data_IF_143700578539
#
_entry.id   IF_143700578539
#
_cell.length_a   1.000
_cell.length_b   1.000
_cell.length_c   1.000
_cell.angle_alpha   90.00
_cell.angle_beta   90.00
_cell.angle_gamma   90.00
#
_symmetry.space_group_name_H-M   'P 1'
#
loop_
_entity.id
_entity.type
_entity.pdbx_description
1 polymer ?
#
# COMPACT_ATOMS: atom_id res chain seq x y z
N UNK A 1 6.94 -28.99 9.45
CA UNK A 1 6.06 -27.66 9.58
C UNK A 1 5.70 -27.38 8.08
N UNK A 2 4.58 -27.57 7.59
CA UNK A 2 3.96 -27.32 6.26
C UNK A 2 3.82 -25.54 6.18
N UNK A 3 4.50 -25.35 4.96
CA UNK A 3 4.43 -24.13 3.92
C UNK A 3 3.05 -23.52 4.10
N UNK A 4 1.93 -24.49 4.42
CA UNK A 4 0.25 -23.52 4.56
C UNK A 4 0.14 -22.95 5.25
N UNK A 5 1.05 -23.22 6.97
CA UNK A 5 0.15 -22.95 8.12
C UNK A 5 1.37 -21.36 8.11
N UNK A 6 2.52 -21.28 7.26
CA UNK A 6 2.61 -19.36 7.64
C UNK A 6 2.31 -18.98 6.48
N UNK A 7 2.33 -19.08 5.25
CA UNK A 7 1.30 -18.73 3.81
C UNK A 7 -0.04 -17.85 4.65
N UNK A 8 -0.93 -18.95 5.57
CA UNK A 8 -2.17 -18.60 5.73
C UNK A 8 -2.27 -17.23 7.11
N UNK A 9 -1.13 -17.71 8.23
CA UNK A 9 -0.59 -16.21 9.33
C UNK A 9 -0.42 -14.86 8.59
N UNK A 10 0.44 -15.29 7.97
CA UNK A 10 1.30 -13.91 7.13
C UNK A 10 0.01 -12.38 6.69
N UNK A 11 -0.73 -12.98 6.00
CA UNK A 11 -1.69 -11.92 5.91
C UNK A 11 -2.39 -11.54 6.98
N UNK A 12 -3.21 -12.13 7.53
CA UNK A 12 -3.78 -11.87 9.28
C UNK A 12 -2.66 -10.66 9.84
N UNK A 13 -1.71 -11.35 10.02
CA UNK A 13 -0.48 -10.18 10.80
C UNK A 13 -0.26 -8.51 10.07
N UNK A 14 -0.08 -9.04 8.73
CA UNK A 14 -0.08 -8.01 7.70
C UNK A 14 -1.30 -6.59 7.98
N UNK A 15 -2.93 -7.37 7.97
CA UNK A 15 -3.42 -6.83 8.12
C UNK A 15 -3.68 -5.85 9.52
N UNK A 16 -3.17 -6.67 10.64
CA UNK A 16 -3.74 -6.08 11.87
C UNK A 16 -2.44 -4.88 11.79
N UNK A 17 -1.25 -5.51 11.53
CA UNK A 17 -0.25 -3.71 11.39
C UNK A 17 -0.95 -2.38 10.75
N UNK A 18 -1.63 -2.84 9.33
CA UNK A 18 -2.21 -1.78 8.62
C UNK A 18 -3.43 -1.09 9.96
N UNK A 19 -4.28 -2.13 10.34
CA UNK A 19 -5.18 -1.48 11.32
C UNK A 19 -5.05 -0.67 12.02
N UNK A 20 -3.95 -1.35 12.93
CA UNK A 20 -3.17 -0.53 13.88
C UNK A 20 -2.52 0.94 12.97
N UNK A 21 -1.99 0.69 12.55
CA UNK A 21 -1.33 1.94 11.43
C UNK A 21 -2.37 2.66 11.40
N UNK A 22 -3.54 2.47 10.48
CA UNK A 22 -4.63 3.29 10.46
C UNK A 22 -5.66 3.91 11.29
N UNK A 23 -5.88 3.30 12.81
CA UNK A 23 -6.13 3.33 14.09
C UNK A 23 -5.42 4.34 14.92
N UNK A 24 -3.72 4.58 14.89
CA UNK A 24 -2.91 5.66 15.55
C UNK A 24 -3.09 6.40 14.44
N UNK A 25 -3.41 6.55 13.10
CA UNK A 25 -3.28 7.63 12.38
C UNK A 25 -4.47 8.28 12.45
N UNK A 26 -5.80 7.89 13.10
CA UNK A 26 -7.28 8.17 13.24
C UNK A 26 -7.05 9.03 14.75
N UNK A 27 -6.88 8.23 15.12
CA UNK A 27 -6.45 8.83 17.02
C UNK A 27 -5.53 10.50 16.93
N UNK A 28 -3.69 10.13 15.93
CA UNK A 28 -3.36 11.38 16.34
C UNK A 28 -4.32 12.58 15.14
N UNK A 29 -5.07 12.44 14.30
CA UNK A 29 -5.64 13.43 13.11
C UNK A 29 -7.21 13.92 14.46
N UNK A 30 -7.59 12.93 15.03
CA UNK A 30 -8.94 13.50 16.11
C UNK A 30 -7.90 14.32 17.11
N UNK A 31 -6.69 13.79 17.38
CA UNK A 31 -6.52 14.89 18.63
C UNK A 31 -5.42 16.03 17.75
N UNK A 32 -5.55 16.35 16.28
CA UNK A 32 -4.97 17.57 15.82
C UNK A 32 -5.39 18.88 16.16
N UNK A 33 -6.91 18.77 16.74
CA UNK A 33 -7.28 19.86 17.31
C UNK A 33 -6.92 20.54 18.48
N UNK A 34 -6.19 19.78 19.27
CA UNK A 34 -5.82 19.51 20.59
C UNK A 34 -3.97 20.23 20.57
N UNK A 35 -3.18 19.44 18.96
CA UNK A 35 -1.81 19.80 19.13
C UNK A 35 -1.30 20.08 17.78
N UNK A 36 -1.02 21.55 17.54
CA UNK A 36 -0.59 22.12 16.00
C UNK A 36 0.46 20.97 15.50
N UNK A 37 1.32 20.79 16.59
CA UNK A 37 2.03 19.77 15.92
C UNK A 37 2.20 18.54 15.61
N UNK A 38 0.80 18.06 15.33
CA UNK A 38 0.41 16.57 14.90
C UNK A 38 0.79 16.49 13.60
N UNK A 39 1.02 17.73 12.74
CA UNK A 39 1.62 17.50 11.15
C UNK A 39 3.15 16.59 11.10
N UNK A 40 3.95 16.60 11.53
CA UNK A 40 5.29 16.02 11.91
C UNK A 40 4.88 14.46 12.24
N UNK A 41 3.75 14.62 13.21
CA UNK A 41 3.85 12.95 13.62
C UNK A 41 2.88 12.40 12.36
N UNK A 42 2.09 12.56 11.58
CA UNK A 42 1.50 11.97 10.79
C UNK A 42 2.60 11.65 9.46
N UNK A 43 3.39 12.55 9.33
CA UNK A 43 4.41 12.22 8.13
C UNK A 43 5.44 11.11 8.49
N UNK A 44 6.07 11.25 9.93
CA UNK A 44 6.40 10.30 10.65
C UNK A 44 6.16 8.80 10.31
N UNK A 45 4.41 8.63 10.75
CA UNK A 45 3.70 7.69 10.53
C UNK A 45 3.59 7.23 9.25
N UNK A 46 3.69 7.75 8.37
CA UNK A 46 3.63 7.26 7.11
C UNK A 46 4.67 6.83 6.40
N UNK A 47 5.91 7.47 6.78
CA UNK A 47 7.63 6.95 6.88
C UNK A 47 7.60 5.54 7.41
N UNK A 48 7.29 5.80 8.70
CA UNK A 48 7.55 4.18 9.12
C UNK A 48 6.61 3.58 8.41
N UNK A 49 5.85 3.74 8.08
CA UNK A 49 4.65 2.40 7.72
C UNK A 49 5.33 2.08 5.95
N UNK A 50 5.47 3.11 5.02
CA UNK A 50 6.69 2.63 4.22
C UNK A 50 7.90 1.71 4.24
N UNK A 51 8.52 2.06 5.36
CA UNK A 51 9.94 1.38 6.04
C UNK A 51 9.58 -0.08 6.50
N UNK A 52 8.43 0.16 7.14
CA UNK A 52 7.87 -1.27 7.42
C UNK A 52 7.80 -2.36 6.47
N UNK A 53 6.73 -1.62 5.27
CA UNK A 53 6.69 -2.47 4.35
C UNK A 53 7.65 -3.23 3.86
N UNK A 54 8.87 -2.16 3.29
CA UNK A 54 10.07 -2.62 2.95
C UNK A 54 10.98 -3.51 3.62
N UNK A 55 11.12 -3.46 4.94
CA UNK A 55 11.72 -4.26 5.90
C UNK A 55 11.07 -5.43 5.82
N UNK A 56 9.76 -5.95 5.72
CA UNK A 56 8.70 -6.94 5.53
C UNK A 56 9.29 -7.68 4.55
N UNK A 57 8.96 -6.89 3.24
CA UNK A 57 10.16 -7.42 1.79
C UNK A 57 11.06 -8.07 2.26
N UNK A 58 12.17 -7.55 2.46
CA UNK A 58 13.48 -7.62 2.62
C UNK A 58 13.19 -9.02 3.82
N UNK A 59 12.62 -8.91 5.09
CA UNK A 59 12.59 -10.37 5.78
C UNK A 59 11.76 -11.39 5.09
N UNK A 60 10.98 -11.51 3.79
CA UNK A 60 10.13 -12.03 3.34
C UNK A 60 11.44 -12.71 2.50
N UNK A 61 11.98 -11.98 1.42
CA UNK A 61 13.31 -12.23 0.46
C UNK A 61 14.59 -13.03 1.37
N UNK A 62 14.97 -12.83 2.71
CA UNK A 62 15.54 -13.30 3.36
C UNK A 62 15.26 -14.73 3.98
N UNK A 63 14.21 -14.96 4.42
CA UNK A 63 13.42 -16.05 4.96
C UNK A 63 13.22 -17.15 3.01
N UNK A 64 13.18 -16.77 2.17
CA UNK A 64 12.77 -17.09 1.11
C UNK A 64 14.23 -17.65 0.56
N UNK A 65 15.26 -17.06 0.77
CA UNK A 65 16.22 -17.41 0.82
C UNK A 65 16.44 -18.73 1.08
N UNK A 66 16.62 -18.46 2.52
CA UNK A 66 16.99 -19.82 3.67
C UNK A 66 16.52 -21.07 3.24
N UNK A 67 14.75 -21.13 2.85
CA UNK A 67 14.39 -22.05 2.95
C UNK A 67 14.68 -22.25 1.55
N UNK A 68 14.91 -21.73 0.02
CA UNK A 68 15.49 -22.41 -1.41
C UNK A 68 16.93 -23.11 -0.89
N UNK A 69 17.72 -22.89 0.31
CA UNK A 69 18.76 -23.04 0.32
C UNK A 69 19.06 -24.27 0.80
N UNK A 70 17.39 -25.17 1.49
CA UNK A 70 17.36 -26.85 1.91
C UNK A 70 17.64 -27.66 1.61
N UNK A 71 16.61 -27.52 0.13
CA UNK A 71 16.76 -28.76 -0.86
C UNK A 71 17.72 -28.41 -2.16
N UNK A 72 18.36 -29.54 -2.64
CA UNK A 72 19.42 -29.55 -3.87
C UNK A 72 18.34 -28.73 -4.64
N UNK A 73 17.26 -29.08 -5.30
CA UNK A 73 16.42 -28.59 -6.34
C UNK A 73 16.26 -27.25 -6.22
N UNK A 74 15.49 -26.48 -4.93
CA UNK A 74 15.40 -24.83 -4.90
C UNK A 74 16.98 -24.28 -4.81
N UNK A 75 17.90 -24.93 -4.57
CA UNK A 75 19.20 -24.53 -4.55
C UNK A 75 19.91 -24.46 -5.81
N UNK A 76 19.67 -25.55 -6.55
CA UNK A 76 20.21 -25.21 -8.18
C UNK A 76 19.26 -23.54 -8.17
N UNK A 77 17.75 -23.28 -8.35
CA UNK A 77 16.86 -22.56 -9.01
C UNK A 77 17.92 -20.54 -8.45
N UNK A 78 18.35 -21.05 -7.34
CA UNK A 78 19.16 -19.83 -7.07
C UNK A 78 20.42 -19.39 -7.53
N UNK A 79 21.02 -20.27 -8.39
CA UNK A 79 22.18 -19.99 -9.19
C UNK A 79 21.87 -20.11 -10.19
N UNK A 80 20.44 -20.61 -11.12
CA UNK A 80 19.89 -20.35 -12.10
C UNK A 80 19.98 -18.63 -12.67
N UNK A 81 20.38 -18.47 -14.08
CA UNK A 81 20.19 -16.76 -14.77
C UNK A 81 18.80 -17.06 -15.25
N UNK A 82 18.07 -16.19 -15.16
CA UNK A 82 16.92 -16.06 -15.60
C UNK A 82 16.97 -16.20 -17.30
N UNK A 83 15.78 -17.07 -17.90
CA UNK A 83 16.02 -17.11 -19.12
C UNK A 83 15.97 -16.06 -19.99
N UNK A 84 16.26 -15.90 -21.20
CA UNK A 84 16.72 -14.34 -21.99
C UNK A 84 15.32 -14.47 -22.39
N UNK A 85 14.45 -15.26 -22.92
CA UNK A 85 13.18 -15.66 -24.10
C UNK A 85 12.07 -15.18 -23.02
N UNK A 86 11.97 -14.47 -21.84
CA UNK A 86 11.02 -13.93 -20.95
C UNK A 86 11.00 -12.32 -21.29
N UNK A 87 12.16 -12.01 -21.72
CA UNK A 87 12.56 -10.53 -21.84
C UNK A 87 12.26 -10.01 -23.01
N UNK A 88 12.17 -10.05 -24.42
CA UNK A 88 12.41 -9.53 -25.45
C UNK A 88 11.34 -9.52 -26.01
N UNK A 89 9.86 -9.13 -25.58
CA UNK A 89 9.11 -8.59 -26.18
C UNK A 89 7.96 -7.47 -25.10
N UNK A 90 8.63 -7.19 -24.16
CA UNK A 90 8.06 -6.33 -23.26
C UNK A 90 8.53 -5.25 -22.92
N UNK A 91 7.61 -3.88 -22.55
CA UNK A 91 8.57 -2.47 -22.56
C UNK A 91 9.64 -2.60 -21.85
N UNK A 92 9.62 -3.89 -20.79
CA UNK A 92 10.54 -4.07 -19.29
C UNK A 92 11.88 -4.56 -19.64
N UNK A 93 12.10 -4.48 -20.64
CA UNK A 93 13.17 -5.64 -21.24
C UNK A 93 14.31 -4.80 -20.87
N UNK A 94 14.84 -3.79 -20.18
CA UNK A 94 15.71 -2.76 -19.55
C UNK A 94 15.95 -3.07 -18.35
N UNK A 95 14.84 -3.71 -17.66
CA UNK A 95 15.07 -4.23 -16.16
C UNK A 95 14.97 -5.43 -15.81
N UNK A 96 14.94 -6.27 -16.95
CA UNK A 96 14.82 -7.85 -17.45
C UNK A 96 16.70 -7.93 -17.36
N UNK A 97 17.34 -6.73 -18.19
CA UNK A 97 18.70 -6.87 -18.32
C UNK A 97 19.27 -7.17 -17.23
N UNK A 98 18.64 -6.13 -15.71
CA UNK A 98 19.58 -6.21 -14.31
C UNK A 98 19.46 -7.86 -13.64
N UNK A 99 18.55 -8.88 -14.51
CA UNK A 99 18.59 -9.82 -13.72
C UNK A 99 19.29 -11.00 -14.66
N UNK A 100 19.96 -10.69 -15.91
CA UNK A 100 21.01 -11.74 -16.38
C UNK A 100 22.42 -12.27 -15.52
N UNK A 101 22.12 -11.81 -14.02
CA UNK A 101 23.37 -12.27 -12.99
C UNK A 101 22.85 -14.03 -12.85
N UNK A 102 24.26 -14.54 -12.17
CA UNK A 102 23.92 -15.72 -11.71
C UNK A 102 22.82 -16.61 -10.83
N UNK A 103 21.87 -15.55 -10.39
CA UNK A 103 20.98 -15.58 -9.54
C UNK A 103 19.37 -14.69 -10.00
N UNK A 104 20.01 -14.86 -11.49
CA UNK A 104 18.58 -14.10 -11.99
C UNK A 104 17.08 -14.23 -11.44
N UNK A 105 17.20 -15.88 -11.79
CA UNK A 105 15.50 -16.58 -11.24
C UNK A 105 15.10 -16.25 -9.91
N UNK A 106 15.87 -16.20 -9.11
CA UNK A 106 15.82 -16.14 -7.21
C UNK A 106 15.24 -14.08 -7.48
N UNK A 107 16.26 -13.43 -8.15
CA UNK A 107 15.62 -11.64 -8.03
C UNK A 107 14.75 -11.78 -8.90
N UNK A 108 14.49 -12.18 -9.79
CA UNK A 108 13.16 -11.84 -10.93
C UNK A 108 12.15 -12.79 -9.93
N UNK A 109 11.88 -13.64 -9.07
CA UNK A 109 11.13 -14.73 -8.02
C UNK A 109 10.62 -13.77 -7.43
N UNK A 110 11.68 -13.35 -6.06
CA UNK A 110 11.37 -12.25 -4.89
C UNK A 110 10.79 -10.67 -5.68
N UNK A 111 11.31 -10.36 -6.61
CA UNK A 111 10.85 -8.87 -6.77
C UNK A 111 9.40 -8.83 -7.55
N UNK A 112 9.09 -10.03 -8.14
CA UNK A 112 7.63 -9.89 -8.30
C UNK A 112 6.61 -10.63 -7.84
N UNK A 113 7.25 -10.87 -6.26
CA UNK A 113 6.33 -11.53 -5.62
C UNK A 113 6.51 -10.48 -4.36
N UNK A 114 7.43 -10.06 -3.91
CA UNK A 114 7.33 -9.21 -2.25
C UNK A 114 7.65 -7.83 -2.52
N UNK A 115 8.78 -7.51 -4.09
CA UNK A 115 9.14 -6.29 -4.08
C UNK A 115 7.87 -5.25 -4.72
N UNK A 116 7.07 -6.17 -5.79
CA UNK A 116 6.54 -5.31 -6.59
C UNK A 116 5.39 -4.72 -6.46
N UNK A 117 4.51 -5.38 -5.33
CA UNK A 117 3.21 -4.77 -4.46
C UNK A 117 3.67 -3.66 -3.71
N UNK A 118 4.59 -3.66 -3.43
CA UNK A 118 5.20 -2.74 -2.20
C UNK A 118 5.69 -0.93 -3.21
N UNK A 119 6.52 -1.71 -4.68
CA UNK A 119 6.63 -0.37 -5.35
C UNK A 119 5.44 0.23 -5.96
N UNK A 120 5.06 -0.70 -6.12
CA UNK A 120 3.50 -0.16 -6.97
C UNK A 120 2.42 0.64 -5.34
N UNK A 121 2.50 0.07 -4.36
CA UNK A 121 1.61 0.40 -3.84
C UNK A 121 2.61 2.14 -2.81
N UNK A 122 3.99 2.07 -3.25
CA UNK A 122 4.62 3.37 -2.48
C UNK A 122 4.16 4.67 -4.15
N UNK A 123 4.79 3.90 -5.33
CA UNK A 123 4.21 4.90 -6.41
C UNK A 123 3.19 5.38 -6.25
N UNK A 124 1.35 4.40 -6.49
CA UNK A 124 0.46 4.81 -5.97
C UNK A 124 -0.03 5.82 -5.53
N UNK A 125 0.78 5.67 -4.10
CA UNK A 125 0.32 6.65 -3.17
C UNK A 125 0.93 8.21 -3.17
N UNK A 126 2.59 8.18 -3.81
CA UNK A 126 2.62 9.31 -4.32
C UNK A 126 2.03 9.94 -5.60
N UNK A 127 1.51 8.88 -6.20
CA UNK A 127 1.08 9.77 -7.34
C UNK A 127 -0.32 10.37 -6.73
N UNK A 128 -1.02 9.77 -6.14
CA UNK A 128 -2.25 9.90 -5.21
C UNK A 128 -2.11 10.89 -4.80
N UNK A 129 -0.94 11.76 -3.80
CA UNK A 129 -0.23 12.57 -2.73
C UNK A 129 -0.26 14.14 -3.77
N UNK A 130 0.90 13.79 -4.80
CA UNK A 130 0.82 14.37 -6.02
C UNK A 130 -0.62 15.59 -6.69
N UNK A 131 -1.90 14.14 -6.69
CA UNK A 131 -2.79 15.04 -6.93
C UNK A 131 -3.53 15.82 -6.13
N UNK A 132 -2.91 15.65 -4.96
CA UNK A 132 -3.67 15.91 -3.67
C UNK A 132 -2.67 17.60 -3.24
N UNK A 133 -1.71 17.45 -3.81
CA UNK A 133 -0.94 18.69 -4.07
C UNK A 133 -1.46 19.86 -4.80
N UNK A 134 -1.75 19.12 -6.39
CA UNK A 134 -2.47 19.68 -7.48
C UNK A 134 -4.10 20.41 -6.84
N UNK A 135 -5.05 19.32 -6.47
CA UNK A 135 -6.03 20.23 -6.01
C UNK A 135 -5.82 21.17 -4.91
N UNK A 136 -5.23 21.05 -3.74
CA UNK A 136 -4.86 21.82 -2.88
C UNK A 136 -4.29 23.40 -3.85
N UNK A 137 -3.22 23.30 -4.31
CA UNK A 137 -3.46 24.34 -5.52
C UNK A 137 -4.14 25.12 -6.06
N UNK A 138 -5.12 24.81 -6.04
CA UNK A 138 -6.44 25.35 -6.93
C UNK A 138 -7.36 25.69 -6.02
N UNK A 139 -8.08 24.71 -4.83
CA UNK A 139 -8.61 24.26 -4.45
C UNK A 139 -8.42 24.53 -2.92
N UNK A 140 -7.41 25.42 -2.14
CA UNK A 140 -6.45 25.51 -0.79
C UNK A 140 -7.84 25.62 0.62
N UNK A 141 -8.93 25.97 0.21
CA UNK A 141 -9.99 26.04 0.97
C UNK A 141 -10.49 24.38 1.52
N UNK A 142 -10.25 23.38 0.54
CA UNK A 142 -10.87 22.36 1.30
C UNK A 142 -9.88 21.46 1.62
N UNK A 143 -8.42 21.94 1.96
CA UNK A 143 -7.25 21.91 2.55
C UNK A 143 -6.89 22.19 4.01
N UNK A 144 -6.94 21.32 5.17
CA UNK A 144 -5.96 21.88 6.23
C UNK A 144 -4.07 21.70 6.20
N UNK A 145 -3.96 21.70 7.41
CA UNK A 145 -2.25 21.67 7.06
C UNK A 145 -1.69 20.56 7.43
N UNK A 146 -2.57 19.43 7.64
CA UNK A 146 -2.12 18.05 8.00
C UNK A 146 -2.92 16.93 7.09
N UNK A 147 -3.83 17.60 5.88
CA UNK A 147 -4.83 16.62 5.26
C UNK A 147 -3.91 15.59 3.91
N UNK A 148 -2.68 16.67 3.77
CA UNK A 148 -2.01 15.75 2.50
C UNK A 148 -1.33 15.01 2.94
N UNK A 149 -1.00 14.66 4.57
CA UNK A 149 -0.27 13.42 5.19
C UNK A 149 -1.51 12.71 5.48
N UNK A 150 -2.08 13.12 5.93
CA UNK A 150 -3.59 12.40 6.17
C UNK A 150 -3.59 11.52 4.58
N UNK A 151 -4.15 11.88 3.61
CA UNK A 151 -4.15 11.34 2.21
C UNK A 151 -2.92 10.31 2.05
N UNK A 152 -1.48 11.06 1.96
CA UNK A 152 -0.48 9.76 2.16
C UNK A 152 -0.79 8.75 3.08
N UNK A 153 -0.55 8.90 4.07
CA UNK A 153 -0.56 8.00 5.00
C UNK A 153 -1.45 6.75 4.84
N UNK A 154 -2.70 7.36 4.78
CA UNK A 154 -4.02 6.62 4.16
C UNK A 154 -3.77 5.69 2.69
N UNK A 155 -3.38 6.33 1.68
CA UNK A 155 -2.59 5.77 0.77
C UNK A 155 -1.66 4.63 0.87
N UNK A 156 -1.06 5.02 1.50
CA UNK A 156 0.10 4.31 2.08
C UNK A 156 -0.36 2.75 2.44
N UNK A 157 -1.14 2.67 3.20
CA UNK A 157 -1.71 2.10 4.23
C UNK A 157 -2.84 0.86 3.54
N UNK A 158 -3.52 1.66 2.63
CA UNK A 158 -4.34 1.01 1.91
C UNK A 158 -3.63 0.00 0.93
N UNK A 159 -2.27 0.93 0.09
CA UNK A 159 -1.38 0.16 -0.64
C UNK A 159 -2.29 -0.34 -1.87
N UNK A 160 -1.53 -1.15 -2.67
CA UNK A 160 -1.78 -1.89 -3.83
C UNK A 160 -2.42 -3.40 -3.63
N UNK A 161 -3.99 -3.50 -4.34
CA UNK A 161 -4.52 -2.90 -4.87
C UNK A 161 -5.45 -2.15 -4.79
N UNK A 162 -5.63 -2.32 -3.72
CA UNK A 162 -6.92 -1.41 -3.04
C UNK A 162 -6.60 -0.30 -3.04
N UNK A 163 -5.69 0.63 -3.28
CA UNK A 163 -6.01 2.18 -3.96
C UNK A 163 -6.75 2.32 -5.45
N UNK A 164 -6.46 1.34 -5.85
CA UNK A 164 -7.87 1.46 -6.70
C UNK A 164 -9.38 1.88 -6.13
N UNK A 165 -9.84 0.57 -5.18
CA UNK A 165 -10.92 0.68 -4.73
C UNK A 165 -10.66 2.30 -3.82
N UNK A 166 -10.12 2.53 -3.30
CA UNK A 166 -10.34 3.27 -2.34
C UNK A 166 -9.96 5.13 -2.82
N UNK A 167 -9.32 5.00 -4.06
CA UNK A 167 -9.64 6.58 -4.38
C UNK A 167 -11.24 6.97 -5.15
N UNK A 168 -11.93 6.23 -5.97
CA UNK A 168 -13.29 6.36 -6.23
C UNK A 168 -14.07 6.76 -4.60
N UNK A 169 -13.76 5.36 -3.61
CA UNK A 169 -14.33 5.67 -2.35
C UNK A 169 -13.76 7.03 -1.43
N UNK A 170 -12.91 7.67 -1.86
CA UNK A 170 -12.25 8.82 -1.33
C UNK A 170 -13.32 9.98 -1.50
N UNK A 171 -13.60 10.22 -3.10
CA UNK A 171 -14.80 10.87 -3.52
C UNK A 171 -16.06 10.67 -3.32
N UNK A 172 -16.68 9.75 -3.01
CA UNK A 172 -18.02 9.06 -2.44
C UNK A 172 -18.18 9.80 -0.96
N UNK A 173 -17.10 9.23 -0.26
CA UNK A 173 -17.03 9.91 1.13
C UNK A 173 -16.91 11.27 1.51
N UNK A 174 -16.26 12.44 0.27
CA UNK A 174 -16.49 13.72 0.04
C UNK A 174 -17.85 14.12 0.33
N UNK A 175 -18.76 13.39 -0.87
CA UNK A 175 -19.65 13.99 -0.93
C UNK A 175 -21.06 13.31 0.27
N UNK A 176 -21.11 12.20 0.50
CA UNK A 176 -21.51 12.07 2.12
C UNK A 176 -21.37 12.81 2.90
N UNK A 177 -20.10 12.96 3.28
CA UNK A 177 -19.71 13.30 4.70
C UNK A 177 -20.06 14.93 4.35
N UNK A 178 -19.86 15.92 3.17
CA UNK A 178 -20.51 17.06 3.08
C UNK A 178 -21.96 17.34 2.68
N UNK A 179 -22.70 16.69 2.55
CA UNK A 179 -24.50 16.32 3.02
C UNK A 179 -24.74 16.24 4.53
N UNK A 180 -23.78 15.31 4.95
CA UNK A 180 -24.33 15.23 6.77
C UNK A 180 -23.79 16.16 7.24
N UNK A 181 -22.87 16.78 6.87
CA UNK A 181 -22.66 18.78 7.38
C UNK A 181 -23.60 19.15 7.11
N UNK A 182 -23.61 19.45 5.82
CA UNK A 182 -24.56 21.06 5.30
C UNK A 182 -26.02 20.43 5.83
N UNK A 183 -26.45 19.33 6.40
CA UNK A 183 -28.05 19.26 6.86
C UNK A 183 -28.14 18.88 8.10
N UNK A 184 -26.82 18.30 8.99
CA UNK A 184 -27.26 18.53 10.16
C UNK A 184 -26.31 19.40 11.08
N UNK A 185 -25.45 19.77 10.55
CA UNK A 185 -24.39 20.89 11.11
C UNK A 185 -24.61 22.11 10.78
N UNK A 186 -25.14 22.39 9.83
CA UNK A 186 -25.12 23.36 8.98
C UNK A 186 -23.86 24.52 8.40
N UNK A 187 -22.92 23.20 8.50
CA UNK A 187 -21.66 24.47 7.97
C UNK A 187 -21.33 23.75 6.52
N UNK A 188 -20.82 25.01 5.96
CA UNK A 188 -20.58 25.18 4.46
C UNK A 188 -19.26 24.36 4.00
N UNK A 189 -18.03 24.16 4.59
CA UNK A 189 -16.98 23.44 4.52
C UNK A 189 -16.43 22.50 5.49
N UNK A 190 -16.63 21.33 3.57
CA UNK A 190 -16.34 20.02 4.49
C UNK A 190 -14.40 19.78 4.52
N UNK A 191 -13.48 19.94 5.06
CA UNK A 191 -12.13 19.33 5.12
C UNK A 191 -11.93 17.91 4.96
N UNK A 192 -11.28 17.54 3.71
CA UNK A 192 -10.94 16.23 3.38
C UNK A 192 -10.50 14.75 4.41
N UNK A 193 -9.92 15.29 5.07
CA UNK A 193 -9.26 14.10 6.04
C UNK A 193 -9.97 13.76 6.34
N UNK A 194 -11.11 13.90 6.63
CA UNK A 194 -12.39 12.08 7.46
C UNK A 194 -13.05 11.36 6.32
N UNK A 195 -13.17 11.97 5.37
CA UNK A 195 -13.62 11.34 4.48
C UNK A 195 -12.57 10.42 3.70
N UNK A 196 -10.96 11.14 3.71
CA UNK A 196 -9.77 9.86 3.08
C UNK A 196 -9.82 8.60 4.63
N UNK A 197 -9.48 9.29 5.44
CA UNK A 197 -9.60 7.73 6.40
C UNK A 197 -10.93 6.85 6.54
N UNK A 198 -12.08 7.32 6.34
CA UNK A 198 -13.17 6.45 6.40
C UNK A 198 -13.04 5.58 4.63
N UNK A 199 -12.72 6.53 3.92
CA UNK A 199 -12.87 5.46 2.72
C UNK A 199 -11.33 4.40 2.75
N UNK A 200 -10.19 4.86 3.53
CA UNK A 200 -9.15 3.78 4.25
C UNK A 200 -9.88 2.75 4.87
N UNK A 201 -10.38 3.11 6.00
CA UNK A 201 -11.12 2.01 6.84
C UNK A 201 -11.71 1.04 5.99
N UNK A 202 -13.00 1.69 4.84
CA UNK A 202 -13.78 0.46 4.06
C UNK A 202 -13.17 -0.22 2.69
N UNK A 203 -12.04 0.77 2.20
CA UNK A 203 -11.27 -0.39 1.64
C UNK A 203 -10.73 -1.45 2.48
N UNK A 204 -10.06 -1.62 3.17
CA UNK A 204 -9.04 -2.03 4.05
C UNK A 204 -9.67 -3.33 4.68
N UNK A 205 -11.69 -2.99 4.98
CA UNK A 205 -12.71 -3.97 5.27
C UNK A 205 -12.59 -4.73 4.06
N UNK A 206 -13.02 -4.05 2.78
CA UNK A 206 -13.08 -4.98 1.50
C UNK A 206 -12.15 -5.69 0.80
N UNK A 207 -10.80 -5.11 1.54
CA UNK A 207 -10.07 -6.61 1.29
C UNK A 207 -10.26 -7.61 1.92
N UNK A 208 -10.99 -7.46 3.18
CA UNK A 208 -11.39 -9.13 3.69
C UNK A 208 -12.40 -9.85 2.76
N UNK A 209 -12.89 -8.98 1.98
CA UNK A 209 -14.10 -9.48 0.95
C UNK A 209 -13.48 -9.84 -0.47
N UNK A 210 -12.19 -9.37 -0.19
CA UNK A 210 -11.83 -9.25 -1.88
C UNK A 210 -11.17 -10.14 -2.52
N UNK A 211 -10.28 -11.67 -1.75
CA UNK A 211 -10.45 -12.59 -2.12
C UNK A 211 -11.80 -13.68 -2.91
N UNK A 212 -12.94 -13.14 -2.72
CA UNK A 212 -14.10 -14.07 -2.38
C UNK A 212 -14.69 -13.33 -3.93
N UNK A 213 -14.45 -11.80 -3.91
CA UNK A 213 -15.07 -11.54 -4.54
C UNK A 213 -14.11 -11.46 -6.28
N UNK A 214 -12.75 -11.66 -6.45
CA UNK A 214 -12.67 -11.05 -7.52
C UNK A 214 -11.29 -12.34 -7.75
N UNK A 215 -11.72 -14.19 -7.43
CA UNK A 215 -11.04 -14.98 -7.75
C UNK A 215 -10.63 -15.43 -9.25
N UNK A 216 -11.58 -14.48 -9.96
CA UNK A 216 -10.82 -14.43 -11.64
C UNK A 216 -9.64 -13.48 -11.69
N UNK A 217 -9.42 -12.26 -10.98
CA UNK A 217 -7.97 -11.80 -11.55
C UNK A 217 -7.38 -12.08 -10.63
N UNK A 218 -7.14 -13.19 -9.68
CA UNK A 218 -5.95 -14.03 -8.88
C UNK A 218 -4.89 -13.77 -9.98
N UNK A 219 -4.71 -14.02 -11.05
CA UNK A 219 -3.87 -14.21 -12.08
C UNK A 219 -2.58 -13.19 -12.27
N UNK A 220 -3.34 -11.76 -11.66
CA UNK A 220 -2.89 -10.24 -11.72
C UNK A 220 -1.54 -10.53 -10.40
N UNK A 221 -2.07 -10.95 -9.63
CA UNK A 221 -1.57 -11.35 -8.22
C UNK A 221 -0.63 -13.00 -7.88
N UNK A 222 0.17 -12.94 -8.76
CA UNK A 222 0.75 -14.72 -8.68
C UNK A 222 2.55 -14.01 -8.88
#
# INVERSE_FOLDING_TARGET
>A
MTFYSLAHYVPVVAAGVDGVLLFTGMIAYAMRVRWRRAGGAVWIAAFLAMLAQMLYAAYMTCAQYMVWGTSPITKALLAQPLDVHVGETSAVAWIVRLFHLRSGYFVYYVYGRFWFDIVLGIGSAVIFWGILVLLKKYRSRFFDETELQVGLLSAVVVGWPLIVVFVPLVFAMVVLVSLVRMIFFKEKYTTLGWPMLLAAAIALMCAYAYPQLLGHFAFLTV
#
